data_IF_078209088104
#
_entry.id   IF_078209088104
#
_cell.length_a   1.000
_cell.length_b   1.000
_cell.length_c   1.000
_cell.angle_alpha   90.00
_cell.angle_beta   90.00
_cell.angle_gamma   90.00
#
_symmetry.space_group_name_H-M   'P 1'
#
loop_
_entity.id
_entity.type
_entity.pdbx_description
1 polymer ?
#
# COMPACT_ATOMS: atom_id res chain seq x y z
N UNK A 1 -27.75 15.22 -13.35
CA UNK A 1 -27.47 16.42 -12.25
C UNK A 1 -25.87 16.18 -11.62
N UNK A 2 -25.12 16.57 -12.50
CA UNK A 2 -23.67 16.52 -12.23
C UNK A 2 -22.99 17.26 -11.32
N UNK A 3 -22.78 16.93 -10.07
CA UNK A 3 -21.80 17.38 -9.35
C UNK A 3 -20.83 17.81 -9.25
N UNK A 4 -20.28 18.75 -9.52
CA UNK A 4 -18.96 19.22 -10.07
C UNK A 4 -17.93 19.50 -8.80
N UNK A 5 -17.11 18.03 -8.38
CA UNK A 5 -16.10 18.21 -7.34
C UNK A 5 -15.56 19.46 -6.81
N UNK A 6 -15.50 20.05 -5.62
CA UNK A 6 -15.06 21.05 -5.14
C UNK A 6 -13.39 21.56 -5.35
N UNK A 7 -13.47 22.40 -6.42
CA UNK A 7 -12.09 22.62 -6.55
C UNK A 7 -11.64 23.08 -5.41
N UNK A 8 -10.69 22.70 -4.66
CA UNK A 8 -10.50 23.01 -2.98
C UNK A 8 -9.11 21.99 -2.83
N UNK A 9 -7.78 22.33 -3.10
CA UNK A 9 -6.46 21.88 -2.64
C UNK A 9 -6.45 20.70 -3.52
N UNK A 10 -5.25 21.30 -4.55
CA UNK A 10 -3.81 20.11 -4.67
C UNK A 10 -2.99 20.27 -3.38
N UNK A 11 -3.31 20.97 -2.17
CA UNK A 11 -2.62 20.27 -1.68
C UNK A 11 -2.75 19.57 -0.44
N UNK A 12 -1.85 18.86 0.60
CA UNK A 12 -1.71 17.86 0.85
C UNK A 12 -2.70 17.49 2.32
N UNK A 13 -3.37 16.67 2.64
CA UNK A 13 -3.86 16.76 4.25
C UNK A 13 -4.97 15.73 4.66
N UNK A 14 -5.29 16.09 5.55
CA UNK A 14 -6.13 14.79 6.27
C UNK A 14 -7.62 15.14 5.97
N UNK A 15 -8.25 14.37 5.38
CA UNK A 15 -9.68 14.60 5.23
C UNK A 15 -10.15 13.15 5.07
N UNK A 16 -11.81 12.77 5.16
CA UNK A 16 -12.58 12.14 5.22
C UNK A 16 -13.20 11.77 3.52
N UNK A 17 -13.64 10.86 3.71
CA UNK A 17 -13.77 10.24 2.42
C UNK A 17 -15.09 9.19 2.43
N UNK A 18 -15.80 9.19 1.43
CA UNK A 18 -17.06 8.02 1.32
C UNK A 18 -15.98 6.66 1.32
N UNK A 19 -16.58 5.67 2.65
CA UNK A 19 -15.67 4.23 2.40
C UNK A 19 -17.58 3.27 2.26
N UNK A 20 -17.36 2.18 2.23
CA UNK A 20 -18.18 1.21 2.28
C UNK A 20 -19.20 0.97 3.45
N UNK A 21 -18.35 1.40 4.47
CA UNK A 21 -18.92 0.76 6.04
C UNK A 21 -18.74 2.25 6.39
N UNK A 22 -19.22 3.56 6.24
CA UNK A 22 -19.02 4.77 6.42
C UNK A 22 -17.62 5.54 6.12
N UNK A 23 -17.33 6.60 6.83
CA UNK A 23 -16.29 7.62 6.20
C UNK A 23 -15.13 6.68 6.56
N UNK A 24 -13.89 6.85 5.54
CA UNK A 24 -12.77 6.69 5.76
C UNK A 24 -12.11 7.55 5.75
N UNK A 25 -10.72 7.86 6.74
CA UNK A 25 -10.03 8.81 7.18
C UNK A 25 -8.92 8.44 6.16
N UNK A 26 -8.46 9.37 5.52
CA UNK A 26 -7.61 9.86 4.77
C UNK A 26 -6.78 10.39 4.56
N UNK A 27 -5.27 10.47 4.45
CA UNK A 27 -3.86 11.39 4.37
C UNK A 27 -3.45 11.31 2.90
N UNK A 28 -3.23 12.83 2.79
CA UNK A 28 -2.62 12.82 0.75
C UNK A 28 -1.42 13.30 1.63
N UNK A 29 -0.30 13.22 0.99
CA UNK A 29 1.14 13.42 0.89
C UNK A 29 1.18 13.90 -0.79
N UNK A 30 0.91 15.08 -0.98
CA UNK A 30 1.46 15.73 -2.36
C UNK A 30 2.39 16.48 -2.32
N UNK A 31 3.22 15.81 -3.28
CA UNK A 31 4.39 17.10 -4.12
C UNK A 31 4.07 18.38 -4.47
N UNK A 32 4.67 19.48 -4.75
CA UNK A 32 4.61 20.63 -5.21
C UNK A 32 4.36 20.53 -6.51
N UNK A 33 5.12 20.18 -7.20
CA UNK A 33 4.93 19.87 -8.83
C UNK A 33 4.63 18.01 -9.12
N UNK A 34 3.75 18.44 -8.79
CA UNK A 34 3.34 16.12 -8.60
C UNK A 34 2.93 16.10 -9.92
N UNK A 35 2.83 14.78 -10.30
CA UNK A 35 2.87 14.21 -11.78
C UNK A 35 1.66 13.19 -11.58
N UNK A 36 1.06 13.18 -13.09
CA UNK A 36 0.12 12.09 -13.06
C UNK A 36 0.18 10.79 -12.33
N UNK A 37 -0.74 10.61 -11.91
CA UNK A 37 -0.96 9.44 -11.17
C UNK A 37 -0.75 9.09 -9.47
N UNK A 38 -1.24 7.98 -8.98
CA UNK A 38 -1.02 8.28 -7.46
C UNK A 38 -0.64 7.03 -6.95
N UNK A 39 0.27 7.08 -5.77
CA UNK A 39 0.30 6.09 -5.01
C UNK A 39 -0.89 5.93 -3.88
N UNK A 40 -1.23 4.30 -3.38
CA UNK A 40 -2.05 3.61 -2.68
C UNK A 40 -1.41 2.90 -1.42
N UNK A 41 -1.60 3.45 -0.22
CA UNK A 41 -0.89 2.53 0.79
C UNK A 41 -1.42 2.17 1.78
N UNK A 42 -1.47 1.04 2.02
CA UNK A 42 -2.63 -0.02 3.31
C UNK A 42 -1.58 -0.04 4.71
N UNK A 43 -1.78 0.22 5.61
CA UNK A 43 -0.88 0.36 6.85
C UNK A 43 -1.20 -1.30 7.14
N UNK A 44 -0.54 -1.67 8.58
CA UNK A 44 -0.17 -3.04 8.57
C UNK A 44 -1.58 -3.22 9.63
N UNK A 45 -1.55 -4.56 10.09
CA UNK A 45 -3.27 -4.98 11.33
C UNK A 45 -3.79 -4.14 11.77
N UNK A 46 -5.54 -3.61 11.62
CA UNK A 46 -5.97 -2.36 12.45
C UNK A 46 -5.94 -2.80 13.63
N UNK A 47 -6.29 -4.38 14.43
CA UNK A 47 -6.39 -4.43 16.17
C UNK A 47 -4.96 -4.20 16.83
N UNK A 48 -4.02 -4.37 16.04
CA UNK A 48 -2.54 -4.26 16.70
C UNK A 48 -1.60 -2.95 16.56
N UNK A 49 -2.82 -1.91 16.57
CA UNK A 49 -2.14 -0.43 16.22
C UNK A 49 -1.58 0.11 15.53
N UNK A 50 -1.81 -0.97 13.90
CA UNK A 50 -2.10 -0.53 12.47
C UNK A 50 -2.48 1.07 12.49
N UNK A 51 -2.29 1.84 11.42
CA UNK A 51 -2.55 3.05 10.95
C UNK A 51 -1.77 4.05 9.85
N UNK A 52 -2.41 4.65 9.54
CA UNK A 52 -2.07 5.54 8.46
C UNK A 52 -1.08 6.40 8.75
N UNK A 53 -0.49 6.45 10.09
CA UNK A 53 0.75 6.90 10.86
C UNK A 53 1.85 5.94 11.06
N UNK A 54 1.59 5.03 10.36
CA UNK A 54 2.59 3.70 10.94
C UNK A 54 4.14 4.00 9.81
N UNK A 55 5.12 4.06 10.66
CA UNK A 55 6.34 4.25 10.18
C UNK A 55 6.46 3.77 8.44
N UNK A 56 6.19 2.58 8.43
CA UNK A 56 6.83 1.57 7.20
C UNK A 56 5.25 2.52 6.17
N UNK A 57 4.38 2.60 6.63
CA UNK A 57 3.00 3.00 5.60
C UNK A 57 3.37 4.73 5.40
N UNK A 58 3.92 5.53 5.89
CA UNK A 58 4.88 7.06 5.45
C UNK A 58 5.93 7.19 4.84
N UNK A 59 7.23 5.80 4.85
CA UNK A 59 7.57 5.50 3.85
C UNK A 59 7.76 4.85 2.74
N UNK A 60 6.54 4.07 3.08
CA UNK A 60 5.70 3.72 1.22
C UNK A 60 5.28 5.12 0.55
N UNK A 61 4.55 6.43 1.18
CA UNK A 61 4.48 7.57 0.24
C UNK A 61 5.71 8.35 0.08
N UNK A 62 6.45 8.42 0.81
CA UNK A 62 7.70 8.55 0.74
C UNK A 62 8.34 8.69 -0.22
N UNK A 63 8.31 7.49 -0.19
CA UNK A 63 9.39 6.48 -1.68
C UNK A 63 7.86 7.27 -3.55
N UNK A 64 6.76 7.50 -3.48
CA UNK A 64 6.35 7.65 -4.44
C UNK A 64 5.87 9.06 -4.34
N UNK A 65 6.40 9.82 -3.48
CA UNK A 65 6.73 11.36 -3.19
C UNK A 65 8.17 11.60 -3.89
N UNK A 66 9.23 10.85 -3.86
CA UNK A 66 10.59 10.98 -4.37
C UNK A 66 10.65 10.78 -5.72
N UNK A 67 9.36 10.50 -6.71
CA UNK A 67 9.17 10.44 -8.21
C UNK A 67 8.09 11.13 -8.25
N UNK A 68 7.80 12.06 -7.71
CA UNK A 68 7.01 13.38 -8.09
C UNK A 68 5.17 13.12 -7.92
N UNK A 69 5.20 11.82 -7.07
CA UNK A 69 4.19 11.03 -7.40
C UNK A 69 2.80 11.90 -5.81
N UNK A 70 1.40 12.00 -6.07
CA UNK A 70 1.01 11.69 -4.70
C UNK A 70 0.70 10.82 -3.93
N UNK A 71 0.41 10.32 -3.08
CA UNK A 71 0.52 9.78 -2.25
C UNK A 71 -0.71 9.71 -1.05
N UNK A 72 -1.60 8.24 -0.89
CA UNK A 72 -3.02 8.24 -0.60
C UNK A 72 -2.40 7.14 0.36
N UNK A 73 -2.77 7.53 1.87
CA UNK A 73 -2.49 6.23 3.32
C UNK A 73 -3.86 6.78 4.01
N UNK A 74 -4.47 5.44 4.03
CA UNK A 74 -5.87 5.62 4.67
C UNK A 74 -5.73 4.66 6.10
N UNK A 75 -6.53 4.96 6.74
CA UNK A 75 -7.20 4.09 7.67
C UNK A 75 -8.47 3.11 7.36
N UNK A 76 -7.85 1.75 7.33
CA UNK A 76 -8.94 1.02 7.33
C UNK A 76 -9.88 1.20 8.53
N UNK A 77 -11.40 0.48 8.25
CA UNK A 77 -12.41 0.77 8.82
C UNK A 77 -11.97 0.48 10.15
N UNK A 78 -12.43 1.12 11.44
CA UNK A 78 -12.77 1.16 12.80
C UNK A 78 -11.57 1.44 13.42
N UNK A 79 -10.74 1.79 12.57
CA UNK A 79 -9.15 2.21 13.18
C UNK A 79 -8.91 4.20 12.91
N UNK A 80 -8.67 5.07 13.84
CA UNK A 80 -8.68 6.71 13.61
C UNK A 80 -10.04 6.99 14.02
N UNK A 81 -10.40 7.83 12.42
CA UNK A 81 -11.34 8.58 12.27
C UNK A 81 -12.61 7.73 10.94
N UNK A 82 -11.64 6.68 11.02
CA UNK A 82 -12.76 5.85 9.72
C UNK A 82 -13.77 4.75 10.74
N UNK A 83 -14.64 4.79 10.20
CA UNK A 83 -16.20 4.24 10.59
C UNK A 83 -16.30 2.90 10.25
N UNK A 84 -17.19 2.35 10.65
CA UNK A 84 -17.36 0.88 10.49
C UNK A 84 -16.08 -0.13 11.70
N UNK A 85 -16.21 -0.95 12.07
CA UNK A 85 -15.16 -2.41 12.78
C UNK A 85 -14.49 -3.43 11.66
N UNK A 86 -13.49 -3.59 12.20
CA UNK A 86 -12.37 -4.87 11.42
C UNK A 86 -13.41 -5.89 10.99
N UNK A 87 -13.32 -6.26 9.63
CA UNK A 87 -13.84 -7.10 9.01
C UNK A 87 -13.21 -8.55 8.64
N UNK A 88 -11.99 -8.84 9.12
CA UNK A 88 -10.76 -10.04 8.77
C UNK A 88 -10.61 -9.85 7.29
N UNK A 89 -9.81 -8.94 6.97
CA UNK A 89 -9.48 -8.54 5.97
C UNK A 89 -10.87 -8.26 4.31
N UNK A 90 -12.12 -8.76 4.56
CA UNK A 90 -13.15 -8.52 3.71
C UNK A 90 -13.47 -6.96 3.40
N UNK A 91 -14.23 -6.44 4.32
CA UNK A 91 -14.24 -5.26 4.23
C UNK A 91 -13.16 -4.49 3.96
N UNK A 92 -11.84 -5.15 4.99
CA UNK A 92 -10.68 -3.34 4.73
C UNK A 92 -10.16 -4.08 2.85
N UNK A 93 -10.65 -4.94 2.62
CA UNK A 93 -10.45 -4.98 1.00
C UNK A 93 -11.36 -3.80 0.07
N UNK A 94 -12.80 -3.80 0.73
CA UNK A 94 -13.10 -3.16 0.30
C UNK A 94 -13.12 -1.51 0.30
N UNK A 95 -12.57 -1.26 1.85
CA UNK A 95 -12.20 0.27 1.96
C UNK A 95 -10.98 0.28 0.96
N UNK A 96 -9.84 -0.43 0.56
CA UNK A 96 -8.61 0.20 -0.13
C UNK A 96 -9.12 0.21 -1.90
N UNK A 97 -10.35 -0.72 -2.13
CA UNK A 97 -11.11 -0.36 -3.64
C UNK A 97 -11.88 1.17 -3.81
N UNK A 98 -11.99 1.52 -2.29
CA UNK A 98 -13.09 2.91 -2.06
C UNK A 98 -12.10 3.64 -2.76
N UNK A 99 -11.18 4.26 -1.99
CA UNK A 99 -9.34 4.66 -1.43
C UNK A 99 -9.22 4.79 -2.61
N UNK A 100 -8.59 3.36 -3.33
CA UNK A 100 -8.21 3.71 -4.98
C UNK A 100 -9.05 4.23 -5.92
N UNK A 101 -10.12 4.21 -5.74
CA UNK A 101 -11.32 4.69 -7.18
C UNK A 101 -11.08 6.67 -6.52
N UNK A 102 -11.53 6.49 -5.53
CA UNK A 102 -11.17 8.13 -5.31
C UNK A 102 -10.08 9.00 -5.21
N UNK A 103 -8.68 8.17 -4.69
CA UNK A 103 -7.91 8.29 -5.36
C UNK A 103 -7.38 8.70 -6.85
N UNK A 104 -7.92 7.89 -7.88
CA UNK A 104 -7.83 7.88 -9.06
C UNK A 104 -8.72 8.97 -10.26
N UNK A 105 -9.74 9.17 -9.04
CA UNK A 105 -10.90 10.25 -9.60
C UNK A 105 -10.25 11.64 -9.50
N UNK A 106 -8.89 11.83 -8.55
CA UNK A 106 -8.77 12.97 -7.69
C UNK A 106 -7.45 13.25 -8.43
N UNK A 107 -6.53 12.22 -8.97
CA UNK A 107 -5.34 12.27 -9.25
C UNK A 107 -4.99 11.23 -11.17
N UNK A 108 -5.56 11.60 -11.97
CA UNK A 108 -5.77 10.89 -13.22
C UNK A 108 -4.36 10.66 -13.44
N UNK A 109 -4.32 8.94 -13.76
CA UNK A 109 -2.92 8.66 -14.44
C UNK A 109 -2.46 7.01 -13.57
N UNK A 110 -1.32 6.48 -13.74
CA UNK A 110 -1.14 4.80 -12.91
C UNK A 110 -1.35 5.27 -11.43
N UNK A 111 -2.11 3.93 -11.44
CA UNK A 111 -2.08 3.87 -9.85
C UNK A 111 -0.87 2.71 -9.62
N UNK A 112 -0.19 3.42 -8.12
CA UNK A 112 1.21 2.48 -7.71
C UNK A 112 0.07 1.86 -6.51
N UNK A 113 0.22 0.62 -6.25
CA UNK A 113 -0.43 -0.08 -4.97
C UNK A 113 0.76 -0.20 -3.94
N UNK A 114 0.64 -0.60 -2.38
CA UNK A 114 1.52 -0.60 -1.65
C UNK A 114 1.07 -0.93 -0.14
N UNK A 115 1.50 -2.38 0.63
CA UNK A 115 0.84 -2.35 1.59
C UNK A 115 2.13 -2.71 2.75
N UNK A 116 1.79 -2.50 3.80
CA UNK A 116 2.57 -3.00 4.81
C UNK A 116 2.01 -4.23 5.82
N UNK A 117 2.49 -5.67 5.71
CA UNK A 117 2.14 -6.59 6.38
C UNK A 117 0.64 -6.86 6.05
N UNK A 118 -0.59 -6.80 6.80
CA UNK A 118 -1.87 -6.89 6.74
C UNK A 118 -2.09 -5.93 5.50
N UNK A 119 -1.74 -4.95 5.57
CA UNK A 119 -2.17 -3.79 4.13
C UNK A 119 -1.31 -4.72 3.03
N UNK A 120 -0.29 -5.22 2.98
CA UNK A 120 0.37 -6.09 1.80
C UNK A 120 -0.79 -6.99 1.38
N UNK A 121 -1.04 -7.79 2.39
CA UNK A 121 -1.98 -8.93 2.40
C UNK A 121 -3.30 -8.38 1.58
N UNK A 122 -4.28 -7.29 2.04
CA UNK A 122 -4.93 -6.93 1.34
C UNK A 122 -4.74 -5.92 -0.37
N UNK A 123 -3.49 -5.48 -0.31
CA UNK A 123 -3.07 -4.74 -1.57
C UNK A 123 -2.76 -6.44 -2.16
N UNK A 124 -2.59 -7.73 -1.88
CA UNK A 124 -2.29 -8.12 -3.02
C UNK A 124 -3.69 -9.44 -3.72
N UNK A 125 -4.64 -9.23 -2.21
CA UNK A 125 -5.70 -9.87 -3.12
C UNK A 125 -6.73 -8.68 -3.86
N UNK A 126 -6.52 -7.56 -4.09
CA UNK A 126 -7.12 -6.80 -5.09
C UNK A 126 -6.46 -6.33 -5.87
N UNK A 127 -4.81 -6.54 -6.04
CA UNK A 127 -4.03 -6.09 -7.74
C UNK A 127 -4.84 -6.75 -8.84
N UNK A 128 -5.65 -7.73 -8.90
CA UNK A 128 -6.02 -8.15 -10.04
C UNK A 128 -7.14 -7.39 -10.52
N UNK A 129 -7.81 -6.79 -9.85
CA UNK A 129 -9.23 -5.76 -9.55
C UNK A 129 -9.09 -4.59 -9.72
N UNK A 130 -7.63 -4.10 -9.13
CA UNK A 130 -7.22 -2.30 -9.61
C UNK A 130 -6.30 -2.45 -10.12
N UNK A 131 -5.60 -3.86 -10.74
CA UNK A 131 -4.73 -3.46 -12.09
C UNK A 131 -3.80 -2.37 -11.87
N UNK A 132 -2.97 -2.61 -11.04
CA UNK A 132 -2.21 -1.12 -10.66
C UNK A 132 -0.92 -1.42 -11.62
N UNK A 133 -0.42 -0.55 -12.19
CA UNK A 133 0.79 0.03 -13.08
C UNK A 133 2.34 -0.69 -11.99
N UNK A 134 2.16 -0.58 -10.73
CA UNK A 134 3.21 -1.86 -10.35
C UNK A 134 2.78 -1.59 -8.65
N UNK A 135 3.06 -2.91 -7.77
CA UNK A 135 2.41 -3.47 -7.09
C UNK A 135 4.17 -3.11 -5.73
N UNK A 136 3.91 -2.90 -4.32
CA UNK A 136 4.82 -3.59 -3.30
C UNK A 136 4.37 -3.90 -2.05
N UNK A 137 4.60 -4.74 -2.04
CA UNK A 137 4.51 -5.86 -0.65
C UNK A 137 5.45 -5.86 0.72
N UNK A 138 5.43 -5.33 0.99
CA UNK A 138 6.22 -4.58 2.49
C UNK A 138 6.03 -6.25 3.00
N UNK A 139 6.71 -6.68 4.36
CA UNK A 139 6.61 -8.16 5.09
C UNK A 139 5.52 -8.51 4.82
N UNK A 140 5.07 -9.16 3.48
CA UNK A 140 3.95 -9.41 3.29
C UNK A 140 3.59 -10.98 4.54
N UNK A 141 2.19 -11.24 5.39
CA UNK A 141 1.93 -11.79 5.92
C UNK A 141 1.62 -13.75 5.33
N UNK A 142 2.63 -14.36 4.80
CA UNK A 142 2.07 -15.66 3.70
C UNK A 142 2.37 -16.33 5.07
N UNK A 143 2.86 -16.75 5.96
CA UNK A 143 2.55 -17.89 6.82
C UNK A 143 1.20 -17.31 7.80
N UNK A 144 0.74 -16.62 7.52
CA UNK A 144 -0.91 -15.61 8.52
C UNK A 144 -1.86 -15.99 8.01
N UNK A 145 -2.38 -15.25 6.79
CA UNK A 145 -2.88 -14.94 5.92
C UNK A 145 -3.29 -16.12 4.40
N UNK A 146 -4.08 -16.52 4.18
CA UNK A 146 -3.92 -17.37 2.95
C UNK A 146 -3.84 -15.81 1.41
N UNK A 147 -2.47 -15.90 0.84
CA UNK A 147 -2.24 -14.80 -0.22
C UNK A 147 -2.83 -16.40 -1.88
N UNK A 148 -3.04 -17.31 -1.30
CA UNK A 148 -4.07 -17.56 -2.55
C UNK A 148 -2.99 -18.40 -3.58
N UNK A 149 -3.87 -18.68 -4.64
CA UNK A 149 -2.65 -18.82 -6.06
C UNK A 149 -3.57 -17.67 -7.10
N UNK A 150 -3.23 -16.34 -6.79
CA UNK A 150 -3.71 -15.27 -7.43
C UNK A 150 -2.61 -15.61 -8.99
N UNK A 151 -3.70 -15.14 -9.77
CA UNK A 151 -3.78 -14.62 -10.72
C UNK A 151 -2.42 -14.00 -11.06
N UNK A 152 -1.69 -14.42 -11.91
CA UNK A 152 -0.37 -13.80 -12.40
C UNK A 152 -0.31 -12.29 -12.21
N UNK A 153 0.61 -11.63 -11.36
CA UNK A 153 0.49 -10.45 -11.24
C UNK A 153 1.18 -9.89 -12.56
N UNK A 154 -0.48 -9.02 -13.03
CA UNK A 154 0.12 -8.06 -14.55
C UNK A 154 0.48 -7.16 -14.14
N UNK A 155 1.54 -6.83 -13.52
CA UNK A 155 2.16 -5.42 -13.60
C UNK A 155 4.13 -6.26 -12.96
N UNK A 156 4.40 -5.23 -13.04
CA UNK A 156 5.95 -5.53 -11.93
C UNK A 156 5.18 -5.42 -10.55
N UNK A 157 6.08 -6.14 -9.84
CA UNK A 157 6.15 -5.96 -8.24
C UNK A 157 7.47 -6.43 -7.36
N UNK A 158 7.18 -5.67 -6.44
CA UNK A 158 8.28 -5.94 -5.64
C UNK A 158 7.75 -6.44 -4.11
N UNK A 159 9.16 -7.37 -3.83
CA UNK A 159 8.95 -7.72 -2.13
C UNK A 159 9.78 -7.25 -1.89
N UNK A 160 9.60 -6.74 -0.65
CA UNK A 160 10.78 -6.28 0.74
C UNK A 160 10.37 -7.19 1.90
N UNK A 161 11.80 -7.88 2.19
CA UNK A 161 11.45 -8.59 3.78
C UNK A 161 12.71 -8.51 4.26
N UNK A 162 12.33 -8.02 6.04
CA UNK A 162 13.15 -8.05 6.77
C UNK A 162 14.04 -9.56 7.01
N UNK A 163 15.16 -9.79 6.78
CA UNK A 163 15.75 -11.60 7.06
C UNK A 163 15.70 -11.96 8.54
N UNK A 164 15.44 -11.30 9.75
CA UNK A 164 15.11 -11.25 11.24
C UNK A 164 13.97 -10.57 11.72
N UNK A 165 13.04 -10.84 11.08
CA UNK A 165 11.24 -10.56 10.93
C UNK A 165 11.11 -11.53 11.90
N UNK A 166 10.28 -10.86 13.02
CA UNK A 166 9.93 -11.49 14.24
C UNK A 166 8.56 -11.91 14.44
N UNK A 167 7.77 -11.75 13.32
CA UNK A 167 6.61 -11.48 13.02
C UNK A 167 5.74 -12.21 12.16
N UNK A 168 6.44 -12.31 10.74
CA UNK A 168 6.58 -13.18 9.81
C UNK A 168 7.23 -14.24 9.52
N UNK A 169 7.18 -15.33 9.17
CA UNK A 169 8.11 -15.93 9.11
C UNK A 169 9.05 -15.25 7.34
N UNK A 170 10.35 -15.13 7.75
CA UNK A 170 10.90 -14.58 6.59
C UNK A 170 11.29 -15.76 5.25
N UNK A 171 11.31 -16.78 5.78
CA UNK A 171 11.88 -17.73 4.59
C UNK A 171 10.40 -18.71 4.25
N UNK A 172 9.67 -17.97 4.52
CA UNK A 172 8.16 -18.72 3.87
C UNK A 172 8.09 -17.64 2.62
N UNK A 173 8.09 -16.12 3.55
CA UNK A 173 7.99 -14.95 2.31
C UNK A 173 8.68 -15.56 0.87
N UNK A 174 10.24 -15.80 1.47
CA UNK A 174 11.14 -16.06 0.25
C UNK A 174 10.77 -17.49 -0.40
N UNK A 175 10.26 -18.20 0.28
CA UNK A 175 9.67 -19.38 -0.74
C UNK A 175 8.56 -18.94 -1.23
N UNK A 176 7.65 -18.47 -0.80
CA UNK A 176 6.48 -17.64 -1.71
C UNK A 176 6.72 -16.88 -3.17
N UNK A 177 7.60 -15.92 -2.14
CA UNK A 177 7.90 -14.86 -3.27
C UNK A 177 8.40 -15.80 -5.02
N UNK A 178 9.78 -16.78 -4.90
CA UNK A 178 10.67 -17.57 -5.49
C UNK A 178 9.58 -18.81 -6.46
N UNK A 179 8.36 -18.93 -5.61
CA UNK A 179 7.59 -19.54 -6.23
C UNK A 179 6.12 -19.42 -7.19
N UNK A 180 6.68 -17.57 -7.72
CA UNK A 180 5.38 -16.72 -8.13
C UNK A 180 6.01 -17.13 -9.62
N UNK A 181 4.98 -17.01 -10.36
CA UNK A 181 5.41 -16.94 -11.51
C UNK A 181 4.31 -15.70 -12.73
N UNK A 182 4.84 -14.49 -13.11
CA UNK A 182 6.38 -14.05 -13.17
C UNK A 182 6.64 -13.70 -11.43
N UNK A 183 8.07 -14.16 -11.36
CA UNK A 183 8.77 -13.89 -9.65
C UNK A 183 8.69 -12.22 -9.93
N UNK A 184 8.89 -12.13 -8.62
CA UNK A 184 8.64 -10.63 -7.80
C UNK A 184 10.14 -9.95 -7.73
N UNK A 185 10.20 -8.85 -7.83
CA UNK A 185 11.16 -8.65 -7.36
C UNK A 185 11.91 -8.80 -5.99
N UNK A 186 12.72 -9.26 -5.10
CA UNK A 186 13.20 -9.47 -3.95
C UNK A 186 14.02 -8.62 -3.16
N UNK A 187 13.32 -7.79 -2.29
CA UNK A 187 14.37 -6.96 -1.54
C UNK A 187 14.81 -7.48 -0.35
N UNK A 188 15.94 -8.09 -0.25
CA UNK A 188 16.08 -8.69 1.28
C UNK A 188 16.73 -7.85 2.21
N UNK A 189 16.48 -7.52 3.33
CA UNK A 189 17.11 -6.79 4.50
C UNK A 189 17.47 -7.31 5.65
N UNK A 190 18.80 -7.75 5.54
CA UNK A 190 19.85 -8.63 6.69
C UNK A 190 19.59 -8.04 7.38
N UNK A 191 19.46 -8.73 9.12
CA UNK A 191 19.48 -7.92 10.06
C UNK A 191 18.05 -7.49 10.35
N UNK A 192 17.39 -7.00 9.24
CA UNK A 192 15.74 -6.19 9.58
C UNK A 192 14.99 -7.05 10.09
N UNK A 193 14.28 -6.94 11.46
CA UNK A 193 13.25 -7.00 11.68
C UNK A 193 11.74 -6.17 11.31
N UNK A 194 10.90 -7.01 11.86
CA UNK A 194 9.10 -6.75 10.98
C UNK A 194 8.92 -4.92 10.68
N UNK A 195 9.38 -4.36 11.63
CA UNK A 195 9.47 -2.78 11.83
C UNK A 195 10.58 -2.09 10.92
N UNK A 196 11.46 -2.86 10.75
CA UNK A 196 12.55 -1.98 9.66
C UNK A 196 13.19 -0.97 10.33
N UNK A 197 13.24 -1.06 12.00
CA UNK A 197 14.10 -0.20 12.75
C UNK A 197 15.51 -0.22 12.26
N UNK A 198 15.61 1.09 11.88
CA UNK A 198 16.79 1.59 11.62
C UNK A 198 17.43 1.42 9.62
N UNK A 199 15.87 0.86 9.40
CA UNK A 199 16.33 0.56 7.92
C UNK A 199 15.17 0.85 6.95
N UNK A 200 14.46 2.00 7.42
CA UNK A 200 13.31 2.45 6.48
C UNK A 200 14.07 3.40 5.69
N UNK A 201 14.86 3.55 5.33
CA UNK A 201 15.63 4.19 4.19
C UNK A 201 15.91 3.45 3.26
N UNK A 202 16.15 2.01 3.40
CA UNK A 202 16.79 1.04 2.69
C UNK A 202 15.14 0.51 1.96
N UNK A 203 14.55 0.28 2.84
CA UNK A 203 12.44 -0.12 2.05
C UNK A 203 12.40 1.14 1.39
N UNK A 204 12.97 2.44 1.65
CA UNK A 204 12.04 3.26 0.92
C UNK A 204 13.13 3.67 -0.39
N UNK A 205 14.33 3.25 -0.45
CA UNK A 205 15.10 2.99 -1.75
C UNK A 205 14.94 1.87 -2.74
N UNK A 206 14.71 0.65 -2.27
CA UNK A 206 13.85 -0.27 -3.17
C UNK A 206 12.91 -0.16 -3.53
N UNK A 207 11.28 0.13 -2.99
CA UNK A 207 10.05 0.75 -3.24
C UNK A 207 10.42 1.67 -4.23
N UNK A 208 10.80 3.08 -4.35
CA UNK A 208 11.08 3.96 -5.14
C UNK A 208 12.11 3.29 -6.45
N UNK A 209 12.35 2.43 -6.44
CA UNK A 209 13.77 1.69 -7.62
C UNK A 209 12.72 1.27 -8.84
N UNK A 210 12.43 -0.14 -8.05
CA UNK A 210 10.94 -0.61 -8.66
C UNK A 210 9.82 0.14 -9.24
N UNK A 211 9.34 0.58 -8.60
CA UNK A 211 8.25 2.01 -9.11
C UNK A 211 9.24 3.11 -10.46
N UNK A 212 10.28 3.48 -10.02
CA UNK A 212 10.61 4.08 -11.17
C UNK A 212 10.88 3.00 -12.43
N UNK A 213 11.46 2.13 -12.52
CA UNK A 213 11.08 0.94 -13.51
C UNK A 213 10.12 0.87 -14.24
N UNK A 214 9.29 0.61 -13.09
CA UNK A 214 7.51 0.14 -14.05
C UNK A 214 6.87 1.75 -14.61
N UNK A 215 7.57 2.89 -13.83
CA UNK A 215 7.02 4.08 -14.68
C UNK A 215 7.31 4.13 -16.13
N UNK A 216 8.74 3.65 -15.91
CA UNK A 216 9.45 4.44 -17.43
C UNK A 216 9.22 3.59 -18.74
#
# INVERSE_FOLDING_TARGET
>A
MSAAAPAGARGGGRLLVDGPAGALEVQVDCPAAARTGVAVVGHPHPLYGGSLDNKVAHILARAAGDLDLPAVRFNFRGVGRSEGAFDRGRGEADDMAAVAAWARARFPGPLLLAGFSFGAWVAWRLHPALAPRALALVAPPVSLYDFGRPAEAACPWLVVQGGDDEVVDAAAVRAWAEARDPAPALAWLEGAGHFFHGRLNAVRAAVREAWREALA
#
